data_IF_914310857150
#
_entry.id   IF_914310857150
#
_cell.length_a   1.000
_cell.length_b   1.000
_cell.length_c   1.000
_cell.angle_alpha   90.00
_cell.angle_beta   90.00
_cell.angle_gamma   90.00
#
_symmetry.space_group_name_H-M   'P 1'
#
loop_
_entity.id
_entity.type
_entity.pdbx_description
1 polymer ?
#
# COMPACT_ATOMS: atom_id res chain seq x y z
N UNK A 1 -3.21 6.01 22.71
CA UNK A 1 -2.23 4.89 21.82
C UNK A 1 -0.90 5.34 22.38
N UNK A 2 -0.51 4.22 22.82
CA UNK A 2 1.23 4.00 23.46
C UNK A 2 1.89 3.80 21.84
N UNK A 3 2.38 4.15 21.57
CA UNK A 3 3.06 4.46 19.84
C UNK A 3 4.47 3.62 20.44
N UNK A 4 5.23 2.91 21.60
CA UNK A 4 6.18 2.98 21.95
C UNK A 4 7.04 1.62 21.71
N UNK A 5 6.28 0.61 20.89
CA UNK A 5 6.68 -0.85 20.41
C UNK A 5 6.18 -1.05 19.18
N UNK A 6 6.14 -0.09 17.75
CA UNK A 6 6.12 -0.79 16.42
C UNK A 6 7.64 -0.72 16.07
N UNK A 7 8.22 -2.00 15.91
CA UNK A 7 9.88 -1.81 15.56
C UNK A 7 9.28 -1.97 13.97
N UNK A 8 9.98 -0.51 13.58
CA UNK A 8 9.71 -0.39 11.81
C UNK A 8 11.53 -0.61 11.52
N UNK A 9 11.57 -1.10 10.36
CA UNK A 9 12.63 -1.71 9.54
C UNK A 9 13.13 -0.22 8.82
N UNK A 10 14.14 0.03 7.96
CA UNK A 10 14.50 0.44 7.36
C UNK A 10 15.35 0.27 6.14
N UNK A 11 15.19 1.15 4.92
CA UNK A 11 15.70 0.66 4.01
C UNK A 11 16.32 1.94 3.11
N UNK A 12 17.46 1.31 2.81
CA UNK A 12 18.02 2.94 2.45
C UNK A 12 17.65 2.90 0.86
N UNK A 13 17.14 3.53 0.08
CA UNK A 13 16.46 4.16 -1.12
C UNK A 13 16.95 4.42 -2.19
N UNK A 14 18.00 5.70 -1.32
CA UNK A 14 18.31 6.41 -1.93
C UNK A 14 19.72 7.14 -1.30
N UNK A 15 20.91 7.54 -1.96
CA UNK A 15 21.73 8.37 -1.36
C UNK A 15 22.13 9.54 -2.29
N UNK A 16 21.94 10.69 -1.45
CA UNK A 16 22.31 12.12 -2.29
C UNK A 16 22.50 13.07 -1.92
N UNK A 17 23.39 14.18 -2.33
CA UNK A 17 24.16 14.86 -1.44
C UNK A 17 25.12 14.74 -0.17
N UNK A 18 25.46 13.36 -0.30
CA UNK A 18 26.00 12.90 1.24
C UNK A 18 24.94 12.54 2.20
N UNK A 19 23.63 12.60 1.84
CA UNK A 19 22.61 12.33 2.82
C UNK A 19 21.96 10.93 2.05
N UNK A 20 21.39 10.13 3.41
CA UNK A 20 20.87 8.48 2.94
C UNK A 20 19.54 9.02 3.05
N UNK A 21 18.64 9.03 2.35
CA UNK A 21 17.36 8.41 1.99
C UNK A 21 16.81 7.25 2.49
N UNK A 22 15.49 6.89 3.40
CA UNK A 22 15.19 5.49 4.37
C UNK A 22 13.95 5.85 4.03
N UNK A 23 13.28 4.50 3.35
CA UNK A 23 11.97 4.25 3.83
C UNK A 23 11.99 3.52 4.67
N UNK A 24 10.98 3.95 5.97
CA UNK A 24 10.61 3.20 7.67
C UNK A 24 9.38 2.46 7.08
N UNK A 25 9.46 1.62 7.29
CA UNK A 25 8.25 0.43 7.13
C UNK A 25 7.92 -0.95 8.51
N UNK A 26 6.75 -1.24 8.51
CA UNK A 26 6.49 -2.49 9.69
C UNK A 26 6.55 -3.73 8.53
N UNK A 27 6.41 -4.65 9.26
CA UNK A 27 6.37 -6.14 8.81
C UNK A 27 5.00 -5.71 8.36
N UNK A 28 5.10 -5.87 6.97
CA UNK A 28 3.46 -6.19 6.32
C UNK A 28 2.81 -7.29 6.76
N UNK A 29 3.12 -8.41 7.44
CA UNK A 29 2.62 -9.63 7.62
C UNK A 29 1.59 -9.05 9.20
N UNK A 30 2.00 -8.35 9.76
CA UNK A 30 1.60 -7.94 10.81
C UNK A 30 0.91 -6.73 10.75
N UNK A 31 0.68 -5.85 9.61
CA UNK A 31 -0.52 -4.80 9.21
C UNK A 31 -1.76 -5.83 8.84
N UNK A 32 -1.06 -7.02 7.60
CA UNK A 32 -2.34 -7.64 7.53
C UNK A 32 -2.89 -8.25 8.56
N UNK A 33 -2.42 -8.94 9.36
CA UNK A 33 -2.44 -9.87 10.75
C UNK A 33 -3.66 -8.96 11.27
N UNK A 34 -3.25 -7.37 11.79
CA UNK A 34 -4.16 -6.47 12.02
C UNK A 34 -5.40 -6.58 11.17
N UNK A 35 -5.47 -6.33 9.59
CA UNK A 35 -7.00 -5.80 9.51
C UNK A 35 -7.62 -7.05 9.43
N UNK A 36 -7.05 -8.58 9.45
CA UNK A 36 -7.50 -9.97 9.30
C UNK A 36 -8.35 -10.23 11.11
N UNK A 37 -7.97 -9.38 11.96
CA UNK A 37 -8.33 -9.87 12.77
C UNK A 37 -9.58 -9.04 13.94
N UNK A 38 -9.53 -7.81 12.72
CA UNK A 38 -11.14 -7.10 12.72
C UNK A 38 -12.23 -7.69 12.42
N UNK A 39 -13.05 -8.67 13.17
CA UNK A 39 -14.25 -8.89 12.81
C UNK A 39 -15.45 -8.01 12.15
N UNK A 40 -15.26 -6.76 12.51
CA UNK A 40 -16.04 -5.53 12.23
C UNK A 40 -15.87 -5.49 10.48
N UNK A 41 -14.81 -5.88 9.71
CA UNK A 41 -14.48 -5.43 8.90
C UNK A 41 -14.78 -6.80 7.59
N UNK A 42 -14.24 -7.87 8.84
CA UNK A 42 -14.34 -9.59 7.90
C UNK A 42 -15.71 -9.54 7.80
N UNK A 43 -16.62 -9.38 7.99
CA UNK A 43 -17.88 -9.63 7.79
C UNK A 43 -18.32 -9.65 6.56
N UNK A 44 -17.88 -8.19 6.05
CA UNK A 44 -18.24 -7.66 4.71
C UNK A 44 -17.19 -8.64 3.64
N UNK A 45 -16.26 -9.25 3.75
CA UNK A 45 -15.06 -9.23 2.40
C UNK A 45 -15.96 -10.12 1.88
N UNK A 46 -15.79 -9.48 0.33
CA UNK A 46 -16.11 -9.98 -1.00
C UNK A 46 -14.77 -11.02 -1.55
N UNK A 47 -15.23 -12.75 -1.57
CA UNK A 47 -13.87 -13.50 -2.14
C UNK A 47 -14.73 -13.74 -3.38
N UNK A 48 -15.49 -13.89 -3.79
CA UNK A 48 -16.16 -14.08 -5.27
C UNK A 48 -16.31 -12.93 -6.77
N UNK A 49 -15.52 -13.43 -7.41
CA UNK A 49 -16.02 -13.02 -8.58
C UNK A 49 -17.60 -12.57 -8.49
N UNK A 50 -18.00 -11.33 -9.50
CA UNK A 50 -19.00 -11.18 -9.54
C UNK A 50 -19.69 -9.99 -10.62
N UNK A 51 -19.92 -10.42 -11.67
CA UNK A 51 -20.75 -9.49 -13.01
C UNK A 51 -21.34 -8.99 -12.74
N UNK A 52 -21.35 -8.02 -12.19
CA UNK A 52 -22.18 -6.59 -12.15
C UNK A 52 -22.47 -5.91 -13.42
N UNK A 53 -23.83 -6.07 -13.51
CA UNK A 53 -24.32 -5.26 -15.18
C UNK A 53 -25.80 -3.58 -14.08
N UNK A 54 -25.36 -3.23 -15.15
CA UNK A 54 -26.11 -1.85 -15.06
C UNK A 54 -26.08 -1.30 -16.43
N UNK A 55 -27.71 -1.28 -16.21
CA UNK A 55 -28.01 -1.28 -17.96
C UNK A 55 -27.92 -2.01 -18.86
N UNK A 56 -27.41 -3.02 -18.65
CA UNK A 56 -27.12 -4.22 -19.95
C UNK A 56 -25.50 -4.22 -19.78
N UNK A 57 -25.07 -3.07 -19.61
CA UNK A 57 -23.52 -3.47 -19.60
C UNK A 57 -22.49 -3.40 -18.22
N UNK A 58 -21.48 -4.13 -18.29
CA UNK A 58 -21.06 -4.48 -17.08
C UNK A 58 -20.18 -3.46 -16.55
N UNK A 59 -20.49 -3.37 -15.08
CA UNK A 59 -19.92 -2.62 -14.22
C UNK A 59 -18.89 -2.72 -13.29
N UNK A 60 -17.88 -2.04 -13.42
CA UNK A 60 -16.28 -2.49 -12.39
C UNK A 60 -16.24 -1.49 -11.19
N UNK A 61 -17.61 -1.25 -11.07
CA UNK A 61 -17.21 -0.56 -9.26
C UNK A 61 -16.34 -1.13 -8.16
N UNK A 62 -16.21 -2.36 -8.07
CA UNK A 62 -15.59 -3.05 -7.15
C UNK A 62 -14.53 -3.97 -7.97
N UNK A 63 -13.57 -4.68 -7.38
CA UNK A 63 -12.11 -5.00 -7.69
C UNK A 63 -12.64 -6.62 -7.67
N UNK A 64 -13.57 -7.29 -7.57
CA UNK A 64 -13.98 -8.37 -7.70
C UNK A 64 -15.24 -8.73 -8.87
N UNK A 65 -15.54 -7.36 -9.53
CA UNK A 65 -15.99 -7.17 -10.74
C UNK A 65 -15.15 -6.91 -11.92
N UNK A 66 -13.51 -7.23 -11.85
CA UNK A 66 -12.98 -6.95 -12.85
C UNK A 66 -12.59 -8.37 -13.64
N UNK A 67 -12.02 -8.11 -14.95
CA UNK A 67 -11.84 -9.19 -15.02
C UNK A 67 -10.58 -10.08 -14.84
N UNK A 68 -9.44 -9.28 -13.85
CA UNK A 68 -8.56 -9.91 -13.69
C UNK A 68 -9.06 -10.90 -12.48
N UNK A 69 -10.02 -10.24 -11.62
CA UNK A 69 -10.37 -11.22 -10.78
C UNK A 69 -10.88 -12.49 -11.32
N UNK A 70 -11.99 -12.31 -12.52
CA UNK A 70 -12.40 -13.37 -12.94
C UNK A 70 -11.37 -14.82 -13.13
N UNK A 71 -10.03 -14.25 -13.92
CA UNK A 71 -9.14 -14.91 -14.42
C UNK A 71 -8.09 -15.96 -13.18
N UNK A 72 -8.10 -14.47 -12.19
CA UNK A 72 -7.48 -15.18 -11.54
C UNK A 72 -8.26 -16.26 -10.48
N UNK A 73 -9.27 -16.30 -10.19
CA UNK A 73 -10.60 -17.02 -9.29
C UNK A 73 -10.03 -18.38 -10.02
N UNK A 74 -10.43 -18.36 -11.48
CA UNK A 74 -10.10 -18.84 -12.91
C UNK A 74 -9.28 -20.67 -12.68
N UNK A 75 -7.46 -19.49 -11.63
CA UNK A 75 -6.79 -20.19 -11.78
C UNK A 75 -6.46 -20.65 -10.63
N UNK A 76 -6.87 -20.90 -10.01
CA UNK A 76 -6.69 -21.21 -7.98
C UNK A 76 -7.55 -22.18 -7.76
N UNK A 77 -7.47 -22.97 -7.12
CA UNK A 77 -7.88 -24.38 -6.80
C UNK A 77 -9.23 -24.07 -6.29
N UNK A 78 -10.35 -24.58 -6.11
CA UNK A 78 -11.90 -24.51 -5.71
C UNK A 78 -11.97 -24.21 -3.83
N UNK A 79 -10.74 -24.85 -3.48
CA UNK A 79 -10.47 -24.26 -1.76
C UNK A 79 -10.05 -23.03 -1.27
N UNK A 80 -9.66 -22.42 -2.68
CA UNK A 80 -8.29 -21.43 -2.19
C UNK A 80 -9.18 -20.32 -2.94
N UNK A 81 -9.04 -19.36 -2.24
CA UNK A 81 -9.63 -17.35 -2.26
C UNK A 81 -8.50 -16.71 -2.02
N UNK A 82 -8.46 -15.85 -3.22
CA UNK A 82 -7.98 -14.43 -3.32
C UNK A 82 -7.64 -13.49 -2.25
N UNK A 83 -6.88 -12.91 -1.86
CA UNK A 83 -6.92 -12.24 -0.81
C UNK A 83 -6.03 -10.97 -1.62
N UNK A 84 -6.75 -9.73 -2.05
CA UNK A 84 -6.22 -8.62 -2.33
C UNK A 84 -5.84 -7.36 -1.17
N UNK A 85 -4.84 -6.79 -1.74
CA UNK A 85 -4.03 -6.12 -0.88
C UNK A 85 -3.84 -4.75 -1.78
N UNK A 86 -4.13 -3.80 -1.62
CA UNK A 86 -4.44 -2.83 -1.73
C UNK A 86 -3.19 -1.65 -0.99
N UNK A 87 -1.83 -1.04 -1.79
CA UNK A 87 -0.98 -0.19 -1.16
C UNK A 87 -1.80 0.97 -1.44
N UNK A 88 -1.61 2.18 -1.11
CA UNK A 88 -1.69 3.76 -1.62
C UNK A 88 -0.67 4.63 -0.93
N UNK A 89 -0.33 5.94 -1.35
CA UNK A 89 0.18 6.63 -0.77
C UNK A 89 -0.48 8.23 -1.15
N UNK A 90 -0.55 8.87 -0.18
CA UNK A 90 -0.98 9.99 0.13
C UNK A 90 -0.06 10.82 0.37
N UNK A 91 -0.21 12.37 0.19
CA UNK A 91 0.77 13.32 0.61
C UNK A 91 0.38 13.83 1.95
N UNK A 92 0.89 13.76 3.18
CA UNK A 92 0.32 14.43 4.07
C UNK A 92 1.37 15.19 4.75
N UNK A 93 0.36 16.58 5.16
CA UNK A 93 1.35 17.61 6.05
C UNK A 93 1.36 17.11 7.69
N UNK A 94 2.50 16.60 8.40
CA UNK A 94 2.49 16.34 9.45
C UNK A 94 3.38 17.52 10.26
N UNK A 95 3.34 18.54 10.15
CA UNK A 95 3.79 19.03 11.67
C UNK A 95 2.31 20.93 10.76
N UNK A 96 1.96 21.32 12.51
CA UNK A 96 1.05 22.39 12.74
C UNK A 96 1.32 23.54 11.85
N UNK A 97 2.38 23.64 11.23
CA UNK A 97 2.88 24.27 10.08
C UNK A 97 3.23 24.27 9.19
N UNK A 98 2.39 23.25 8.00
CA UNK A 98 3.22 22.81 7.04
C UNK A 98 4.65 22.46 6.47
N UNK A 99 5.56 22.78 7.19
CA UNK A 99 7.06 22.50 7.10
C UNK A 99 7.58 21.12 6.58
N UNK A 100 6.97 20.03 7.24
CA UNK A 100 7.30 18.73 7.31
C UNK A 100 6.31 18.51 6.75
N UNK A 101 6.49 17.45 4.95
CA UNK A 101 5.44 16.55 4.43
C UNK A 101 6.22 15.41 5.00
N UNK A 102 5.27 14.10 5.24
CA UNK A 102 5.53 12.10 4.89
C UNK A 102 4.47 12.17 3.79
N UNK A 103 5.22 11.25 3.68
CA UNK A 103 4.43 10.08 1.97
C UNK A 103 3.85 8.96 3.37
N UNK A 104 3.03 8.99 4.21
CA UNK A 104 2.54 7.23 4.53
C UNK A 104 2.22 6.88 3.40
N UNK A 105 2.68 5.31 3.62
CA UNK A 105 2.02 4.20 2.65
C UNK A 105 1.34 3.53 3.90
N UNK A 106 0.15 3.48 3.46
CA UNK A 106 -1.48 3.02 3.87
C UNK A 106 -1.15 1.28 3.00
N UNK A 107 -1.73 0.13 3.67
CA UNK A 107 -2.33 -0.81 3.09
C UNK A 107 -4.05 -1.58 3.49
N UNK A 108 -4.79 -1.78 2.48
CA UNK A 108 -6.02 -2.04 2.51
C UNK A 108 -6.11 -3.40 2.08
N UNK A 109 -7.30 -4.16 2.76
CA UNK A 109 -7.84 -5.35 1.83
C UNK A 109 -9.01 -5.08 0.48
N UNK A 110 -8.51 -5.11 -0.53
CA UNK A 110 -9.35 -5.04 -1.78
C UNK A 110 -10.55 -5.96 -1.61
N UNK A 111 -10.46 -6.86 -0.79
CA UNK A 111 -11.57 -8.08 -0.70
C UNK A 111 -12.88 -6.83 -0.07
N UNK A 112 -12.55 -5.83 0.92
CA UNK A 112 -13.07 -5.13 1.32
C UNK A 112 -13.94 -4.22 0.69
N UNK A 113 -15.37 -3.88 0.38
CA UNK A 113 -16.36 -3.25 -0.64
C UNK A 113 -16.15 -1.79 -0.15
N UNK A 114 -16.02 -0.61 -1.04
CA UNK A 114 -15.34 0.50 -1.31
C UNK A 114 -15.51 1.40 -0.09
N UNK A 115 -17.20 1.60 0.21
CA UNK A 115 -17.98 2.15 1.33
C UNK A 115 -17.47 1.90 2.87
N UNK A 116 -16.88 0.67 2.71
CA UNK A 116 -16.07 0.23 4.03
C UNK A 116 -14.31 0.20 4.47
N UNK A 117 -14.13 0.24 2.91
CA UNK A 117 -12.97 0.54 2.89
C UNK A 117 -12.57 1.86 3.38
N UNK A 118 -13.45 2.73 2.91
CA UNK A 118 -12.98 4.09 3.33
C UNK A 118 -12.84 4.24 4.72
N UNK A 119 -12.79 3.49 5.70
CA UNK A 119 -12.69 3.95 7.27
C UNK A 119 -11.96 3.52 7.57
N UNK A 120 -11.22 4.24 8.79
CA UNK A 120 -9.73 4.35 8.69
C UNK A 120 -9.22 2.97 9.42
N UNK A 121 -9.95 2.17 10.07
CA UNK A 121 -10.06 0.63 10.54
C UNK A 121 -9.66 -0.06 9.67
N UNK A 122 -10.50 0.09 8.34
CA UNK A 122 -9.72 -0.93 7.02
C UNK A 122 -8.60 -0.83 6.37
N UNK A 123 -7.56 0.35 7.23
CA UNK A 123 -6.34 0.58 6.57
C UNK A 123 -5.50 0.89 7.97
N UNK A 124 -4.30 0.12 6.94
CA UNK A 124 -3.15 -0.05 7.89
C UNK A 124 -2.04 1.29 7.59
N UNK A 125 -1.66 1.88 8.37
CA UNK A 125 -0.12 2.48 7.79
C UNK A 125 1.25 1.08 8.00
N UNK A 126 1.35 1.02 6.67
CA UNK A 126 2.63 0.43 6.92
C UNK A 126 3.86 1.07 6.56
N UNK A 127 3.90 2.33 6.54
CA UNK A 127 5.34 3.00 6.43
C UNK A 127 5.93 4.26 6.20
N UNK A 128 6.59 5.03 5.59
CA UNK A 128 7.04 6.19 5.14
C UNK A 128 7.85 6.11 3.97
N UNK A 129 7.31 6.90 2.99
CA UNK A 129 8.53 7.16 1.97
C UNK A 129 9.00 8.72 2.49
N UNK A 130 10.69 8.49 1.96
CA UNK A 130 11.20 9.49 2.26
C UNK A 130 11.43 11.30 1.62
N UNK A 131 11.36 12.19 2.22
CA UNK A 131 10.87 13.28 1.12
C UNK A 131 12.30 14.09 1.00
N UNK A 132 12.39 14.37 0.05
CA UNK A 132 14.27 14.66 -0.76
C UNK A 132 14.14 16.33 0.13
N UNK A 133 15.16 16.72 0.50
CA UNK A 133 15.73 18.09 1.02
C UNK A 133 16.46 18.70 -0.38
N UNK A 134 16.27 19.57 -0.98
CA UNK A 134 17.13 20.08 -1.92
C UNK A 134 17.97 21.28 -0.95
N UNK A 135 19.24 21.30 -1.16
CA UNK A 135 20.19 22.41 -0.97
C UNK A 135 19.45 23.85 -0.79
N UNK A 136 18.93 24.55 -1.90
CA UNK A 136 18.32 25.89 -2.43
C UNK A 136 17.37 25.42 -3.14
N UNK A 137 16.43 26.86 -3.51
CA UNK A 137 15.16 26.57 -4.62
C UNK A 137 16.41 25.95 -6.04
N UNK A 138 17.16 26.93 -6.21
CA UNK A 138 17.58 26.47 -7.46
C UNK A 138 18.13 24.83 -7.90
N UNK A 139 18.46 24.37 -6.63
CA UNK A 139 18.61 22.57 -7.10
C UNK A 139 17.04 22.34 -7.24
N UNK A 140 15.84 22.50 -6.31
CA UNK A 140 14.70 22.53 -5.90
C UNK A 140 13.83 22.22 -6.88
N UNK A 141 14.09 23.37 -8.57
CA UNK A 141 13.79 23.67 -9.64
C UNK A 141 14.28 22.79 -10.82
N UNK A 142 15.61 22.45 -10.74
CA UNK A 142 16.61 21.81 -11.34
C UNK A 142 15.82 20.60 -11.99
N UNK A 143 16.48 20.39 -13.58
CA UNK A 143 15.43 19.04 -13.79
C UNK A 143 16.47 17.83 -13.37
N UNK A 144 17.57 17.73 -12.34
CA UNK A 144 17.76 16.51 -11.91
C UNK A 144 17.58 16.26 -10.59
N UNK A 145 17.06 17.58 -9.44
CA UNK A 145 16.12 17.20 -8.32
C UNK A 145 15.13 16.41 -8.52
N UNK A 146 14.33 17.41 -9.91
CA UNK A 146 12.65 17.07 -10.92
C UNK A 146 13.00 15.24 -11.10
N UNK A 147 13.92 14.55 -11.48
CA UNK A 147 14.22 13.16 -11.76
C UNK A 147 14.47 12.54 -10.47
N UNK A 148 15.14 12.94 -9.83
CA UNK A 148 15.23 12.40 -8.27
C UNK A 148 13.72 12.36 -7.65
N UNK A 149 12.80 12.93 -7.51
CA UNK A 149 11.63 12.85 -6.88
C UNK A 149 10.93 11.82 -8.01
N UNK A 150 10.99 11.89 -9.34
CA UNK A 150 10.14 10.81 -10.41
C UNK A 150 11.06 9.44 -10.26
N UNK A 151 11.94 9.59 -9.84
CA UNK A 151 12.78 7.96 -9.40
C UNK A 151 12.37 7.17 -8.27
N UNK A 152 12.09 7.98 -7.64
CA UNK A 152 11.56 7.61 -5.61
C UNK A 152 10.19 7.37 -5.85
N UNK A 153 9.20 8.35 -6.74
CA UNK A 153 8.11 8.24 -7.16
C UNK A 153 7.61 6.75 -7.98
N UNK A 154 8.76 6.36 -9.26
CA UNK A 154 8.55 5.13 -9.46
C UNK A 154 8.91 4.12 -8.30
N UNK A 155 10.21 4.46 -7.60
CA UNK A 155 10.25 3.17 -6.99
C UNK A 155 9.25 3.20 -6.10
N UNK A 156 8.44 4.04 -5.27
CA UNK A 156 6.96 3.62 -4.56
C UNK A 156 5.97 3.13 -5.27
N UNK A 157 5.90 3.09 -6.67
CA UNK A 157 5.14 2.26 -7.56
C UNK A 157 5.85 0.72 -8.07
N UNK A 158 6.74 0.85 -7.94
CA UNK A 158 7.55 -0.53 -7.84
C UNK A 158 8.20 -1.22 -6.49
N UNK A 159 7.07 -1.00 -5.74
CA UNK A 159 7.69 -1.63 -4.26
C UNK A 159 7.72 -3.15 -4.21
N UNK A 160 8.77 -3.26 -4.73
CA UNK A 160 9.36 -4.77 -5.45
C UNK A 160 9.58 -5.46 -4.47
N UNK A 161 10.68 -4.34 -3.00
CA UNK A 161 10.93 -5.38 -2.29
C UNK A 161 9.81 -6.04 -1.29
N UNK A 162 9.03 -5.28 -0.71
CA UNK A 162 8.18 -5.52 0.16
C UNK A 162 7.11 -6.75 -0.70
N UNK A 163 6.80 -6.51 -1.79
CA UNK A 163 7.02 -7.53 -2.64
C UNK A 163 7.19 -9.07 -2.46
N UNK A 164 8.43 -9.20 -2.31
CA UNK A 164 9.39 -10.05 -2.33
C UNK A 164 9.04 -10.78 -0.28
N UNK A 165 8.93 -9.71 0.47
CA UNK A 165 9.06 -10.69 1.75
C UNK A 165 7.29 -11.20 1.62
N UNK A 166 6.16 -10.64 0.91
CA UNK A 166 4.78 -10.76 0.52
C UNK A 166 5.12 -12.81 -0.19
N UNK A 167 5.82 -12.61 -1.44
CA UNK A 167 6.48 -13.61 -1.31
C UNK A 167 6.91 -15.05 -0.53
N UNK A 168 7.59 -14.36 0.29
CA UNK A 168 8.13 -15.55 1.18
C UNK A 168 7.25 -15.69 2.02
N UNK A 169 5.92 -15.10 2.91
CA UNK A 169 5.10 -15.07 3.25
C UNK A 169 4.09 -16.38 2.84
N UNK A 170 3.63 -15.92 1.69
CA UNK A 170 2.57 -17.00 1.12
C UNK A 170 3.34 -18.69 0.95
N UNK A 171 4.34 -18.35 0.44
CA UNK A 171 5.33 -19.82 0.27
C UNK A 171 5.53 -20.47 1.69
N UNK A 172 5.33 -19.99 2.44
CA UNK A 172 5.35 -20.46 4.07
C UNK A 172 4.44 -20.79 5.44
N UNK A 173 3.28 -20.49 4.48
CA UNK A 173 1.93 -20.44 5.83
C UNK A 173 0.69 -20.50 4.58
N UNK A 174 1.16 -20.53 3.95
CA UNK A 174 -0.52 -20.95 3.27
C UNK A 174 -0.16 -21.56 1.85
N UNK A 175 0.83 -22.57 1.88
CA UNK A 175 1.41 -23.74 0.86
C UNK A 175 1.70 -24.90 2.28
#
# INVERSE_FOLDING_TARGET
>A
MNISQLSYSKYCILVHNNREYFINYRPIKNCIEILLSNSEILQYFIFKYENKKHQGEKSYAEQNSGNWWKYAEASIPSSACILSLILYSDATTTDTLGKSSLHPIYISLGNIPTWRRNKEDAKQLLGYFPILFAKNEKEKTSPEFKKLILYLKMKMESITKLITELSGFFRKYLL
#
